data_IF_630770345889
#
_entry.id   IF_630770345889
#
_cell.length_a   1.000
_cell.length_b   1.000
_cell.length_c   1.000
_cell.angle_alpha   90.00
_cell.angle_beta   90.00
_cell.angle_gamma   90.00
#
_symmetry.space_group_name_H-M   'P 1'
#
loop_
_entity.id
_entity.type
_entity.pdbx_description
1 polymer ?
#
# COMPACT_ATOMS: atom_id res chain seq x y z
N UNK A 1 21.68 42.63 -25.80
CA UNK A 1 21.02 42.23 -25.82
C UNK A 1 21.22 41.50 -25.56
N UNK A 2 20.91 41.43 -25.63
CA UNK A 2 20.38 40.71 -24.82
C UNK A 2 20.21 39.75 -24.28
N UNK A 3 20.46 39.76 -25.29
CA UNK A 3 20.04 38.65 -24.08
C UNK A 3 19.91 38.37 -23.08
N UNK A 4 19.70 38.01 -23.14
CA UNK A 4 19.64 37.87 -21.80
C UNK A 4 18.66 37.03 -21.68
N UNK A 5 17.89 37.13 -22.28
CA UNK A 5 17.46 36.26 -22.23
C UNK A 5 17.08 35.16 -22.02
N UNK A 6 17.58 34.87 -22.46
CA UNK A 6 17.88 33.96 -22.45
C UNK A 6 17.53 33.50 -21.58
N UNK A 7 18.10 33.50 -20.66
CA UNK A 7 18.16 32.96 -19.98
C UNK A 7 17.26 32.31 -19.51
N UNK A 8 16.55 32.58 -19.49
CA UNK A 8 15.97 32.22 -18.81
C UNK A 8 15.40 31.26 -19.09
N UNK A 9 14.98 31.31 -20.26
CA UNK A 9 14.53 29.75 -20.69
C UNK A 9 14.78 29.04 -19.89
N UNK A 10 16.41 28.74 -19.51
CA UNK A 10 16.68 28.04 -19.04
C UNK A 10 16.26 27.56 -17.76
N UNK A 11 15.89 28.42 -17.30
CA UNK A 11 14.82 27.95 -15.81
C UNK A 11 13.88 27.08 -16.12
N UNK A 12 13.09 26.90 -16.64
CA UNK A 12 12.09 26.49 -16.71
C UNK A 12 11.54 24.78 -17.00
N UNK A 13 12.82 24.74 -17.96
CA UNK A 13 12.74 23.46 -18.29
C UNK A 13 12.76 22.87 -17.14
N UNK A 14 13.60 22.83 -15.94
CA UNK A 14 14.18 22.52 -15.54
C UNK A 14 13.36 21.27 -14.26
N UNK A 15 12.36 22.32 -14.25
CA UNK A 15 11.62 21.90 -13.39
C UNK A 15 10.57 20.69 -13.61
N UNK A 16 10.47 20.37 -14.56
CA UNK A 16 9.70 19.73 -15.02
C UNK A 16 9.51 17.93 -14.12
N UNK A 17 10.72 17.38 -14.42
CA UNK A 17 11.08 15.88 -14.16
C UNK A 17 10.86 15.99 -12.48
N UNK A 18 10.79 16.81 -11.89
CA UNK A 18 10.40 17.03 -10.53
C UNK A 18 9.06 16.15 -10.03
N UNK A 19 8.50 16.57 -10.72
CA UNK A 19 6.90 16.97 -10.17
C UNK A 19 6.74 15.68 -9.94
N UNK A 20 7.32 14.80 -11.42
CA UNK A 20 6.48 13.16 -11.28
C UNK A 20 7.12 12.82 -9.66
N UNK A 21 8.34 13.10 -9.11
CA UNK A 21 8.72 12.19 -8.10
C UNK A 21 7.59 12.34 -6.74
N UNK A 22 7.82 13.42 -6.73
CA UNK A 22 6.74 14.30 -5.43
C UNK A 22 5.36 13.51 -5.57
N UNK A 23 4.99 13.65 -7.06
CA UNK A 23 3.50 12.76 -7.15
C UNK A 23 3.73 11.47 -6.50
N UNK A 24 4.80 10.61 -6.65
CA UNK A 24 4.78 9.29 -6.49
C UNK A 24 5.27 8.86 -5.24
N UNK A 25 5.47 10.06 -4.11
CA UNK A 25 5.76 9.32 -3.25
C UNK A 25 4.44 9.82 -2.16
N UNK A 26 4.31 9.15 -0.90
CA UNK A 26 3.17 8.94 -0.27
C UNK A 26 3.16 8.66 1.30
N UNK A 27 2.57 8.90 2.41
CA UNK A 27 2.52 9.06 3.92
C UNK A 27 2.58 7.49 4.21
N UNK A 28 2.57 6.87 2.87
CA UNK A 28 2.13 5.12 3.75
C UNK A 28 3.04 4.51 2.42
N UNK A 29 4.05 4.75 2.26
CA UNK A 29 5.39 4.22 1.13
C UNK A 29 5.79 3.58 2.14
N UNK A 30 6.48 1.93 1.10
CA UNK A 30 7.10 1.58 2.02
C UNK A 30 6.76 0.20 1.94
N UNK A 31 7.04 -0.97 2.82
CA UNK A 31 6.80 -2.20 2.88
C UNK A 31 6.33 -2.81 3.71
N UNK A 32 5.56 -3.66 4.02
CA UNK A 32 4.67 -4.15 5.39
C UNK A 32 4.43 -4.89 5.94
N UNK A 33 4.74 -5.69 6.72
CA UNK A 33 4.59 -7.46 7.03
C UNK A 33 4.00 -7.39 8.50
N UNK A 34 2.98 -8.13 8.48
CA UNK A 34 2.80 -8.58 9.67
C UNK A 34 1.76 -10.21 9.32
N UNK A 35 0.63 -10.15 10.35
CA UNK A 35 0.39 -11.02 10.18
C UNK A 35 -1.13 -11.00 10.31
N UNK A 36 -2.27 -11.93 10.00
CA UNK A 36 -3.55 -12.14 9.82
C UNK A 36 -3.88 -13.30 10.84
N UNK A 37 -4.97 -12.97 12.04
CA UNK A 37 -5.84 -13.85 12.34
C UNK A 37 -6.62 -14.05 12.65
N UNK A 38 -7.35 -15.24 12.79
CA UNK A 38 -9.08 -15.46 12.65
C UNK A 38 -9.42 -15.88 14.50
N UNK A 39 -10.48 -15.99 14.38
CA UNK A 39 -11.12 -16.52 15.53
C UNK A 39 -11.69 -17.68 15.74
N UNK A 40 -11.58 -18.37 13.82
CA UNK A 40 -11.83 -19.75 13.80
C UNK A 40 -10.87 -20.84 14.31
N UNK A 41 -11.58 -22.03 14.83
CA UNK A 41 -10.22 -22.99 14.55
C UNK A 41 -9.72 -23.59 13.31
N UNK A 42 -10.30 -23.56 12.37
CA UNK A 42 -9.76 -24.04 11.29
C UNK A 42 -8.82 -22.81 10.78
N UNK A 43 -8.72 -21.90 10.80
CA UNK A 43 -8.25 -20.99 10.25
C UNK A 43 -6.96 -20.22 11.24
N UNK A 44 -5.88 -20.34 11.02
CA UNK A 44 -4.95 -20.51 11.33
C UNK A 44 -3.95 -19.25 10.97
N UNK A 45 -3.44 -18.48 11.69
CA UNK A 45 -2.74 -17.29 11.59
C UNK A 45 -1.45 -17.84 10.60
N UNK A 46 -1.29 -16.43 9.56
CA UNK A 46 -0.42 -16.46 8.66
C UNK A 46 0.04 -15.06 7.98
N UNK A 47 0.53 -14.88 7.18
CA UNK A 47 1.75 -13.97 7.29
C UNK A 47 1.26 -12.76 6.20
N UNK A 48 1.36 -11.81 6.10
CA UNK A 48 0.80 -10.84 5.56
C UNK A 48 1.77 -9.88 4.52
N UNK A 49 1.98 -9.44 3.52
CA UNK A 49 2.89 -8.47 3.30
C UNK A 49 2.55 -7.48 2.31
N UNK A 50 2.56 -6.31 2.10
CA UNK A 50 2.02 -5.12 1.28
C UNK A 50 3.48 -4.54 1.17
N UNK A 51 3.46 -3.82 -0.08
CA UNK A 51 4.09 -2.69 -0.69
C UNK A 51 3.22 -1.58 -1.32
N UNK A 52 3.44 -0.05 -0.65
CA UNK A 52 2.68 0.95 -1.08
C UNK A 52 3.61 1.96 -1.80
N UNK A 53 3.30 2.23 -3.18
CA UNK A 53 3.96 3.02 -3.53
C UNK A 53 2.71 4.19 -3.69
N UNK A 54 2.90 5.68 -3.65
CA UNK A 54 1.81 5.96 -4.00
C UNK A 54 0.48 5.86 -3.23
N UNK A 55 -0.66 5.99 -3.97
CA UNK A 55 -1.66 5.53 -4.36
C UNK A 55 -2.27 3.87 -4.16
N UNK A 56 -0.77 3.57 -4.54
CA UNK A 56 -1.44 1.71 -4.93
C UNK A 56 -0.54 0.90 -4.07
N UNK A 57 -1.55 0.04 -3.40
CA UNK A 57 -1.28 -1.26 -2.78
C UNK A 57 -0.94 -2.46 -3.18
N UNK A 58 -0.25 -3.49 -3.44
CA UNK A 58 0.19 -4.68 -4.03
C UNK A 58 0.82 -5.48 -2.61
N UNK A 59 0.55 -6.37 -2.74
CA UNK A 59 0.78 -7.64 -2.08
C UNK A 59 0.59 -9.09 -2.08
N UNK A 60 0.39 -10.16 -0.76
CA UNK A 60 0.14 -11.40 -0.44
C UNK A 60 0.10 -11.96 0.77
N UNK A 61 -0.99 -12.51 0.67
CA UNK A 61 -0.83 -13.28 1.87
C UNK A 61 -0.53 -14.90 1.84
N UNK A 62 -0.05 -15.75 2.80
CA UNK A 62 0.12 -16.85 2.53
C UNK A 62 -0.96 -17.39 3.40
N UNK A 63 -1.53 -18.58 2.66
CA UNK A 63 -2.73 -19.29 4.14
C UNK A 63 -2.42 -20.77 3.27
N UNK A 64 -1.04 -21.46 4.02
CA UNK A 64 -1.26 -22.93 3.86
C UNK A 64 -0.25 -23.03 2.03
N UNK A 65 -0.60 -23.71 1.80
CA UNK A 65 -0.24 -23.53 -0.10
C UNK A 65 -0.92 -22.24 -0.45
N UNK A 66 -1.77 -22.13 -0.39
CA UNK A 66 -2.34 -20.75 -1.12
C UNK A 66 -1.59 -19.08 -0.73
N UNK A 67 -1.89 -18.77 -1.49
CA UNK A 67 -0.91 -17.18 -1.71
C UNK A 67 -1.79 -16.46 -2.57
N UNK A 68 -3.06 -15.94 -2.14
CA UNK A 68 -3.42 -14.86 -2.57
C UNK A 68 -3.05 -13.76 -2.78
N UNK A 69 -3.50 -12.90 -3.68
CA UNK A 69 -2.64 -11.47 -3.89
C UNK A 69 -3.37 -10.37 -3.67
N UNK A 70 -2.87 -9.56 -2.80
CA UNK A 70 -3.65 -8.38 -2.44
C UNK A 70 -3.24 -6.82 -3.35
N UNK A 71 -4.44 -6.65 -3.76
CA UNK A 71 -4.47 -5.21 -4.55
C UNK A 71 -5.09 -4.07 -4.40
N UNK A 72 -5.04 -2.96 -4.57
CA UNK A 72 -5.81 -2.05 -3.36
C UNK A 72 -5.10 -0.93 -3.70
N UNK A 73 -6.30 0.51 -2.93
CA UNK A 73 -5.22 1.34 -2.89
C UNK A 73 -5.86 2.18 -1.48
N UNK A 74 -4.99 3.22 -1.09
CA UNK A 74 -5.11 3.79 -0.26
C UNK A 74 -5.27 5.69 -0.28
N UNK A 75 -5.90 5.63 0.62
CA UNK A 75 -6.36 7.40 -0.06
C UNK A 75 -5.32 8.73 0.85
N UNK A 76 -5.23 9.71 0.54
CA UNK A 76 -4.62 10.43 1.91
C UNK A 76 -4.86 10.17 3.43
N UNK A 77 -5.89 9.74 3.54
CA UNK A 77 -5.97 9.70 5.25
C UNK A 77 -5.46 8.50 5.83
N UNK A 78 -5.67 7.50 4.46
CA UNK A 78 -5.42 6.07 5.32
C UNK A 78 -6.03 4.90 4.64
N UNK A 79 -7.07 5.78 4.29
CA UNK A 79 -7.94 4.81 4.35
C UNK A 79 -7.24 3.32 2.86
N UNK A 80 -7.78 1.78 3.15
CA UNK A 80 -7.30 1.19 2.40
C UNK A 80 -8.80 0.19 1.97
N UNK A 81 -8.86 0.51 0.70
CA UNK A 81 -9.80 -0.59 0.05
C UNK A 81 -9.21 -1.47 -1.51
N UNK A 82 -9.45 -2.67 -1.02
CA UNK A 82 -9.08 -3.47 -2.49
C UNK A 82 -9.88 -4.75 -2.27
N UNK A 83 -8.70 -5.80 -2.40
CA UNK A 83 -9.14 -7.21 -2.22
C UNK A 83 -8.31 -8.52 -2.17
N UNK A 84 -8.36 -9.52 -1.45
CA UNK A 84 -7.26 -11.11 -1.36
C UNK A 84 -7.88 -11.72 -1.70
N UNK A 85 -7.49 -12.13 -3.09
CA UNK A 85 -7.53 -12.90 -3.46
C UNK A 85 -9.02 -12.22 -4.77
N UNK A 86 -10.22 -13.29 -4.21
CA UNK A 86 -11.23 -12.40 -4.79
C UNK A 86 -12.37 -12.01 -3.88
N UNK A 87 -11.73 -11.66 -2.50
CA UNK A 87 -12.16 -11.32 -1.22
C UNK A 87 -11.93 -9.59 -1.13
N UNK A 88 -13.29 -9.05 -0.60
CA UNK A 88 -13.21 -7.81 -0.13
C UNK A 88 -11.61 -7.65 0.94
N UNK A 89 -11.49 -6.25 0.67
CA UNK A 89 -10.37 -6.51 1.72
C UNK A 89 -10.41 -5.13 1.89
N UNK A 90 -10.56 -4.50 3.19
CA UNK A 90 -10.54 -3.05 3.48
C UNK A 90 -9.70 -3.43 5.09
N UNK A 91 -9.26 -1.88 5.31
CA UNK A 91 -8.29 -1.17 6.25
C UNK A 91 -8.08 0.24 6.16
N UNK A 92 -7.13 0.17 7.25
CA UNK A 92 -6.60 1.82 7.86
C UNK A 92 -5.31 1.66 8.12
N UNK A 93 -4.36 2.48 7.31
CA UNK A 93 -3.44 2.89 8.04
C UNK A 93 -3.22 4.36 8.62
N UNK A 94 -2.14 3.63 9.63
CA UNK A 94 -2.19 4.88 10.57
C UNK A 94 -0.56 4.96 11.12
N UNK A 95 -0.18 6.07 10.72
CA UNK A 95 1.76 5.85 10.74
C UNK A 95 2.31 4.63 10.02
N UNK A 96 2.81 4.10 11.23
CA UNK A 96 3.68 2.68 10.79
C UNK A 96 2.73 1.57 10.89
N UNK A 97 1.58 1.57 11.30
CA UNK A 97 0.78 0.33 11.31
C UNK A 97 -0.66 0.49 10.44
N UNK A 98 -1.06 -1.05 9.91
CA UNK A 98 -2.22 -1.21 9.65
C UNK A 98 -2.95 -2.11 10.14
N UNK A 99 -3.87 -1.91 9.78
CA UNK A 99 -5.01 -2.42 10.51
C UNK A 99 -6.59 -3.09 9.40
N UNK A 100 -6.61 -4.18 9.31
CA UNK A 100 -7.38 -4.57 7.79
C UNK A 100 -8.63 -5.64 8.22
N UNK A 101 -9.15 -6.49 7.73
CA UNK A 101 -10.26 -7.25 8.03
C UNK A 101 -10.52 -7.71 6.33
N UNK A 102 -10.96 -8.79 6.83
CA UNK A 102 -11.51 -9.75 5.06
C UNK A 102 -11.88 -11.05 5.71
N UNK A 103 -12.73 -11.81 4.70
CA UNK A 103 -13.41 -12.97 5.17
C UNK A 103 -12.96 -13.98 3.83
N UNK A 104 -12.42 -14.79 4.54
CA UNK A 104 -12.09 -16.25 3.47
C UNK A 104 -12.14 -17.66 4.53
N UNK A 105 -12.32 -18.71 3.50
CA UNK A 105 -12.60 -20.05 4.51
C UNK A 105 -13.54 -20.20 5.25
N UNK A 106 -14.70 -19.13 5.12
CA UNK A 106 -15.74 -19.37 5.81
C UNK A 106 -15.23 -18.28 7.41
N UNK A 107 -14.17 -18.09 7.61
CA UNK A 107 -13.62 -17.26 8.92
C UNK A 107 -13.01 -15.99 8.34
N UNK A 108 -13.21 -14.99 9.79
CA UNK A 108 -13.12 -13.87 9.34
C UNK A 108 -11.81 -13.51 10.09
N UNK A 109 -11.14 -12.31 9.15
CA UNK A 109 -9.55 -12.00 9.70
C UNK A 109 -9.13 -11.15 9.83
N UNK A 110 -8.65 -10.88 10.91
CA UNK A 110 -7.77 -9.25 11.38
C UNK A 110 -5.99 -9.40 11.02
N UNK A 111 -6.10 -8.27 9.44
CA UNK A 111 -4.57 -8.14 9.63
C UNK A 111 -4.13 -7.22 10.59
N UNK A 112 -2.87 -7.40 10.73
CA UNK A 112 -1.91 -6.25 11.08
C UNK A 112 -0.59 -6.25 11.03
N UNK A 113 -0.45 -5.24 10.80
CA UNK A 113 0.92 -5.12 10.08
C UNK A 113 1.85 -3.76 10.51
N UNK A 114 2.69 -4.19 10.15
CA UNK A 114 3.97 -2.27 10.42
C UNK A 114 4.78 -2.38 9.72
N UNK A 115 4.85 -0.78 9.01
CA UNK A 115 5.95 -0.40 8.26
C UNK A 115 7.23 -1.08 8.67
N UNK A 116 7.92 -1.91 7.71
CA UNK A 116 9.27 -2.23 8.10
C UNK A 116 10.47 -1.74 6.96
N UNK A 117 10.07 -0.59 5.79
CA UNK A 117 11.18 0.20 5.04
C UNK A 117 10.22 0.92 4.76
#
# INVERSE_FOLDING_TARGET
>A
MNGPLIVVSAAFLLLLPQFNIADAAGPYDGEWTGTATSTGERCKQDVVKLTVEGQVVLGQARFGRDAPNINGTVDEDGAFGGTIGFQPFRGQFIRDEFEGTFKSFDCEWKALLRRTR
#
